data_IF_254985101717
#
_entry.id   IF_254985101717
#
_cell.length_a   1.000
_cell.length_b   1.000
_cell.length_c   1.000
_cell.angle_alpha   90.00
_cell.angle_beta   90.00
_cell.angle_gamma   90.00
#
_symmetry.space_group_name_H-M   'P 1'
#
loop_
_entity.id
_entity.type
_entity.pdbx_description
1 polymer ?
#
# COMPACT_ATOMS: atom_id res chain seq x y z
N UNK A 1 -17.18 -47.75 69.32
CA UNK A 1 -16.90 -46.63 67.82
C UNK A 1 -15.89 -46.89 67.47
N UNK A 2 -15.60 -47.39 66.41
CA UNK A 2 -15.05 -47.24 65.32
C UNK A 2 -14.14 -46.55 65.18
N UNK A 3 -12.62 -46.79 64.24
CA UNK A 3 -12.30 -47.47 62.79
C UNK A 3 -10.69 -47.08 62.67
N UNK A 4 -9.86 -48.04 62.37
CA UNK A 4 -8.99 -48.82 61.49
C UNK A 4 -7.82 -47.41 61.34
N UNK A 5 -7.05 -48.15 61.04
CA UNK A 5 -5.38 -47.72 60.67
C UNK A 5 -5.20 -47.93 59.20
N UNK A 6 -4.35 -47.39 58.53
CA UNK A 6 -3.24 -47.32 57.34
C UNK A 6 -3.83 -47.74 56.03
N UNK A 7 -3.66 -47.45 55.24
CA UNK A 7 -2.32 -46.67 54.47
C UNK A 7 -2.79 -46.02 53.07
N UNK A 8 -2.41 -45.28 52.35
CA UNK A 8 -1.30 -44.92 51.78
C UNK A 8 -2.01 -45.08 49.85
N UNK A 9 -1.71 -43.97 48.90
CA UNK A 9 -1.17 -43.84 47.60
C UNK A 9 -2.54 -43.87 47.20
N UNK A 10 -2.97 -42.57 46.89
CA UNK A 10 -3.28 -41.88 45.62
C UNK A 10 -3.14 -40.73 45.26
N UNK A 11 -1.77 -40.88 44.39
CA UNK A 11 -1.00 -39.90 44.08
C UNK A 11 -2.55 -39.53 42.80
N UNK A 12 -2.78 -38.48 42.25
CA UNK A 12 -3.42 -38.63 40.74
C UNK A 12 -2.63 -38.37 39.75
N UNK A 13 -1.87 -39.38 39.44
CA UNK A 13 -1.29 -39.26 38.54
C UNK A 13 -2.35 -38.45 36.89
N UNK A 14 -2.95 -37.76 36.58
CA UNK A 14 -3.49 -36.85 35.68
C UNK A 14 -2.30 -36.73 34.61
N UNK A 15 -1.49 -37.66 34.21
CA UNK A 15 -0.77 -37.58 33.16
C UNK A 15 -2.00 -36.96 31.61
N UNK A 16 -1.74 -35.39 31.58
CA UNK A 16 -2.84 -35.42 30.41
C UNK A 16 -1.63 -35.70 29.00
N UNK A 17 -1.85 -36.66 28.68
CA UNK A 17 -1.28 -36.77 27.34
C UNK A 17 -1.53 -35.28 26.07
N UNK A 18 -0.63 -34.45 26.94
CA UNK A 18 -0.69 -33.95 25.69
C UNK A 18 0.22 -34.48 24.90
N UNK A 19 -0.39 -35.22 23.80
CA UNK A 19 -0.03 -35.70 22.70
C UNK A 19 0.82 -33.99 21.94
N UNK A 20 2.27 -34.22 21.70
CA UNK A 20 3.11 -33.58 20.97
C UNK A 20 2.47 -33.36 19.33
N UNK A 21 1.57 -33.29 19.25
CA UNK A 21 0.79 -32.93 18.28
C UNK A 21 2.38 -32.84 17.06
N UNK A 22 2.75 -34.17 16.20
CA UNK A 22 3.68 -33.29 15.56
C UNK A 22 2.79 -32.72 14.26
N UNK A 23 4.28 -31.31 14.22
CA UNK A 23 3.81 -30.78 12.65
C UNK A 23 3.73 -31.47 11.73
N UNK A 24 2.51 -32.46 11.40
CA UNK A 24 2.17 -33.45 10.32
C UNK A 24 2.12 -31.93 8.77
N UNK A 25 3.03 -31.79 8.15
CA UNK A 25 2.66 -31.08 6.78
C UNK A 25 1.34 -30.95 6.15
N UNK A 26 0.42 -30.19 6.14
CA UNK A 26 -0.96 -30.18 6.09
C UNK A 26 -1.05 -30.56 4.18
N UNK A 27 -1.98 -31.29 4.35
CA UNK A 27 -2.48 -31.76 2.65
C UNK A 27 -2.49 -30.14 1.79
N UNK A 28 -2.98 -30.33 0.61
CA UNK A 28 -2.93 -28.66 -0.34
C UNK A 28 -4.83 -28.73 0.23
N UNK A 29 -5.24 -29.65 0.37
CA UNK A 29 -6.95 -29.28 0.34
C UNK A 29 -7.15 -29.01 2.02
N UNK A 30 -6.12 -29.21 3.07
CA UNK A 30 -6.22 -28.82 4.19
C UNK A 30 -5.70 -27.40 4.36
N UNK A 31 -5.02 -27.09 3.06
CA UNK A 31 -4.11 -26.01 3.76
C UNK A 31 -5.38 -24.57 2.84
N UNK A 32 -5.75 -25.01 1.22
CA UNK A 32 -7.40 -24.46 1.36
C UNK A 32 -8.26 -24.01 1.71
N UNK A 33 -8.70 -24.91 2.76
CA UNK A 33 -9.85 -24.78 4.08
C UNK A 33 -8.99 -23.86 4.92
N UNK A 34 -8.03 -23.83 5.51
CA UNK A 34 -7.31 -23.32 6.64
C UNK A 34 -7.53 -21.78 6.08
N UNK A 35 -6.69 -21.54 4.88
CA UNK A 35 -7.10 -20.43 4.19
C UNK A 35 -8.31 -19.34 4.07
N UNK A 36 -9.14 -20.44 2.98
CA UNK A 36 -10.68 -19.99 3.02
C UNK A 36 -11.27 -19.66 4.68
N UNK A 37 -10.84 -20.34 5.77
CA UNK A 37 -11.37 -19.83 7.28
C UNK A 37 -10.76 -18.16 7.52
N UNK A 38 -10.00 -17.92 7.28
CA UNK A 38 -9.42 -16.67 7.23
C UNK A 38 -9.59 -15.67 5.97
N UNK A 39 -10.94 -16.56 5.30
CA UNK A 39 -11.61 -15.18 4.35
C UNK A 39 -10.44 -14.80 3.35
N UNK A 40 -9.73 -15.50 2.95
CA UNK A 40 -8.94 -15.87 1.70
C UNK A 40 -9.24 -16.67 0.76
N UNK A 41 -9.55 -15.46 -0.53
CA UNK A 41 -9.99 -16.25 -1.55
C UNK A 41 -9.62 -15.91 -2.51
N UNK A 42 -9.34 -16.43 -4.70
CA UNK A 42 -8.90 -15.99 -5.47
C UNK A 42 -9.18 -14.80 -5.36
N UNK A 43 -8.65 -14.01 -6.03
CA UNK A 43 -9.20 -12.58 -6.34
C UNK A 43 -10.57 -12.48 -7.44
N UNK A 44 -10.14 -13.64 -8.77
CA UNK A 44 -10.99 -13.21 -9.57
C UNK A 44 -12.40 -13.71 -9.51
N UNK A 45 -12.69 -14.30 -8.08
CA UNK A 45 -14.03 -14.58 -8.04
C UNK A 45 -14.64 -13.33 -7.12
N UNK A 46 -14.18 -11.99 -6.94
CA UNK A 46 -14.50 -10.47 -6.27
C UNK A 46 -15.05 -9.98 -7.38
N UNK A 47 -16.27 -9.00 -6.71
CA UNK A 47 -16.81 -7.99 -7.26
C UNK A 47 -15.42 -6.93 -8.13
N UNK A 48 -15.94 -6.13 -8.83
CA UNK A 48 -15.38 -5.28 -9.24
C UNK A 48 -15.88 -4.28 -10.24
N UNK A 49 -15.80 -2.83 -10.24
CA UNK A 49 -16.43 -2.09 -11.35
C UNK A 49 -15.40 -2.54 -12.42
N UNK A 50 -16.59 -2.01 -13.38
CA UNK A 50 -15.82 -2.05 -14.82
C UNK A 50 -16.18 -0.81 -15.21
N UNK A 51 -15.27 -0.24 -16.60
CA UNK A 51 -15.16 1.00 -17.15
C UNK A 51 -15.52 1.06 -18.48
N UNK A 52 -15.81 1.86 -18.66
CA UNK A 52 -16.03 2.33 -19.84
C UNK A 52 -14.52 2.53 -20.93
N UNK A 53 -14.10 2.13 -22.07
CA UNK A 53 -13.38 2.30 -23.06
C UNK A 53 -12.19 3.91 -22.81
N UNK A 54 -13.46 4.85 -22.83
CA UNK A 54 -13.45 6.03 -22.81
C UNK A 54 -12.74 6.69 -21.78
N UNK A 55 -13.23 6.11 -20.68
CA UNK A 55 -13.09 6.52 -18.78
C UNK A 55 -11.46 6.16 -19.07
N UNK A 56 -11.59 4.71 -19.02
CA UNK A 56 -10.18 4.22 -18.84
C UNK A 56 -9.29 4.82 -20.32
N UNK A 57 -9.12 5.33 -21.33
CA UNK A 57 -8.06 6.03 -22.07
C UNK A 57 -7.76 7.52 -21.29
N UNK A 58 -9.03 8.09 -21.38
CA UNK A 58 -8.91 9.42 -20.43
C UNK A 58 -8.03 9.40 -19.40
N UNK A 59 -8.28 8.06 -18.24
CA UNK A 59 -7.55 8.04 -16.98
C UNK A 59 -5.95 7.78 -17.73
N UNK A 60 -5.88 6.94 -18.54
CA UNK A 60 -4.16 6.31 -18.74
C UNK A 60 -3.62 7.28 -19.11
N UNK A 61 -4.40 8.67 -20.23
CA UNK A 61 -3.63 9.52 -20.62
C UNK A 61 -3.12 10.44 -18.83
N UNK A 62 -4.09 10.87 -18.63
CA UNK A 62 -3.75 11.94 -17.55
C UNK A 62 -2.97 11.17 -16.43
N UNK A 63 -3.17 10.07 -16.15
CA UNK A 63 -1.67 9.30 -15.25
C UNK A 63 -0.45 9.74 -15.41
N UNK A 64 -0.20 9.62 -17.08
CA UNK A 64 1.12 9.46 -17.53
C UNK A 64 1.36 11.23 -17.63
N UNK A 65 0.73 12.32 -18.08
CA UNK A 65 0.25 13.40 -18.21
C UNK A 65 0.89 14.52 -16.70
N UNK A 66 2.16 15.19 -16.67
CA UNK A 66 2.61 16.10 -15.93
C UNK A 66 1.24 17.28 -15.48
N UNK A 67 0.64 17.64 -16.54
CA UNK A 67 -0.76 18.65 -16.42
C UNK A 67 -1.49 18.49 -15.08
N UNK A 68 -1.28 17.56 -14.33
CA UNK A 68 -1.96 17.37 -13.20
C UNK A 68 -1.03 18.45 -11.82
N UNK A 69 0.01 18.32 -12.03
CA UNK A 69 0.54 18.94 -11.34
C UNK A 69 1.26 20.16 -11.31
N UNK A 70 0.91 20.61 -10.09
CA UNK A 70 1.13 22.45 -10.54
C UNK A 70 2.17 23.18 -11.16
N UNK A 71 3.51 23.12 -11.25
CA UNK A 71 4.79 22.89 -12.16
C UNK A 71 5.24 22.33 -13.37
N UNK A 72 3.92 21.00 -13.52
CA UNK A 72 3.71 20.79 -15.05
C UNK A 72 5.15 20.07 -14.81
N UNK A 73 5.87 19.40 -14.17
CA UNK A 73 6.98 18.86 -14.31
C UNK A 73 6.96 17.17 -13.38
N UNK A 74 5.60 16.58 -12.84
CA UNK A 74 5.49 15.37 -12.43
C UNK A 74 4.41 14.77 -12.71
N UNK A 75 3.85 13.36 -12.78
CA UNK A 75 2.86 13.02 -13.24
C UNK A 75 2.45 11.76 -12.10
N UNK A 76 1.62 11.22 -12.28
CA UNK A 76 0.96 10.00 -11.24
C UNK A 76 2.40 8.75 -11.84
N UNK A 77 2.59 8.22 -12.93
CA UNK A 77 3.34 7.80 -13.58
C UNK A 77 4.78 7.69 -12.88
N UNK A 78 5.03 9.03 -12.63
CA UNK A 78 6.87 9.22 -12.15
C UNK A 78 7.15 8.36 -10.75
N UNK A 79 6.08 8.18 -10.23
CA UNK A 79 5.95 7.40 -8.68
C UNK A 79 5.24 6.22 -8.80
N UNK A 80 4.43 5.99 -9.52
CA UNK A 80 3.90 4.50 -9.93
C UNK A 80 3.97 4.21 -11.52
N UNK A 81 5.06 3.20 -11.20
CA UNK A 81 5.12 3.19 -12.78
C UNK A 81 5.21 1.61 -13.14
N UNK A 82 4.32 1.18 -13.80
CA UNK A 82 4.04 -0.37 -14.22
C UNK A 82 5.79 -1.45 -14.28
N UNK A 83 6.86 -0.78 -14.71
CA UNK A 83 8.51 -1.12 -15.13
C UNK A 83 8.94 -1.77 -13.99
N UNK A 84 8.43 -0.62 -12.64
CA UNK A 84 8.64 -0.86 -11.05
C UNK A 84 7.83 -1.29 -9.77
N UNK A 85 7.05 -2.23 -10.74
CA UNK A 85 6.00 -2.78 -9.78
C UNK A 85 5.06 -1.95 -9.31
N UNK A 86 4.75 -0.77 -9.71
CA UNK A 86 3.39 0.06 -9.37
C UNK A 86 4.32 1.34 -8.52
N UNK A 87 5.61 1.14 -8.09
CA UNK A 87 6.24 2.00 -7.61
C UNK A 87 7.13 2.83 -8.00
N UNK A 88 8.05 2.81 -7.52
CA UNK A 88 9.34 3.69 -8.18
C UNK A 88 10.82 3.69 -7.93
N UNK A 89 10.82 2.33 -7.50
CA UNK A 89 12.32 1.39 -7.13
C UNK A 89 13.06 2.33 -5.96
N UNK A 90 12.52 3.72 -5.50
CA UNK A 90 13.16 4.36 -4.73
C UNK A 90 12.94 3.62 -2.86
N UNK A 91 13.82 3.81 -2.21
CA UNK A 91 13.26 3.82 -0.86
C UNK A 91 12.30 4.81 -0.44
N UNK A 92 12.46 6.24 -1.03
CA UNK A 92 10.89 7.41 -0.09
C UNK A 92 11.46 8.17 -1.88
N UNK A 93 10.34 8.32 -2.10
CA UNK A 93 10.13 8.89 -3.74
C UNK A 93 10.65 10.54 -3.66
N UNK A 94 10.36 10.62 -5.27
CA UNK A 94 10.89 12.29 -5.18
C UNK A 94 10.06 12.82 -5.80
N UNK A 95 9.45 13.91 -4.78
CA UNK A 95 7.89 14.60 -5.66
C UNK A 95 8.55 15.96 -7.21
N UNK A 96 7.77 16.75 -6.47
CA UNK A 96 8.04 17.69 -7.53
C UNK A 96 9.20 18.13 -7.32
N UNK A 97 9.81 18.46 -8.40
CA UNK A 97 11.22 19.37 -8.96
C UNK A 97 12.35 18.01 -9.21
N UNK A 98 12.10 16.26 -9.17
CA UNK A 98 12.64 15.26 -9.70
C UNK A 98 12.51 14.58 -11.23
N UNK A 99 14.17 14.84 -11.49
CA UNK A 99 13.69 14.64 -12.95
C UNK A 99 14.32 12.84 -13.03
N UNK A 100 13.77 12.14 -14.21
CA UNK A 100 14.27 10.75 -14.67
C UNK A 100 13.23 9.65 -13.59
N UNK A 101 13.37 7.97 -13.82
CA UNK A 101 12.09 7.03 -13.46
C UNK A 101 13.23 6.52 -12.67
N UNK A 102 12.90 5.53 -11.78
CA UNK A 102 13.23 4.48 -10.79
C UNK A 102 14.31 4.75 -10.24
N UNK A 103 15.22 3.98 -10.26
CA UNK A 103 16.82 4.42 -9.41
C UNK A 103 17.46 5.54 -10.55
N UNK A 104 17.56 6.01 -11.87
CA UNK A 104 18.14 7.01 -12.31
C UNK A 104 17.27 8.63 -11.91
N UNK A 105 16.00 8.45 -10.87
CA UNK A 105 15.26 9.63 -10.65
C UNK A 105 16.70 10.06 -9.56
N UNK A 106 16.64 11.32 -9.76
CA UNK A 106 17.45 12.40 -8.91
C UNK A 106 16.36 13.35 -8.47
N UNK A 107 16.93 14.27 -7.70
CA UNK A 107 16.14 15.51 -6.58
C UNK A 107 17.03 17.01 -7.50
N UNK A 108 16.40 17.59 -8.27
CA UNK A 108 17.55 18.35 -8.70
C UNK A 108 17.17 19.86 -7.71
N UNK A 109 15.23 19.62 -7.41
CA UNK A 109 14.69 20.63 -6.41
C UNK A 109 13.80 19.83 -5.80
N UNK A 110 13.44 20.65 -4.73
CA UNK A 110 12.32 20.36 -3.54
C UNK A 110 12.78 19.09 -2.83
N UNK A 111 11.76 18.08 -2.62
CA UNK A 111 11.89 17.66 -1.00
C UNK A 111 11.87 16.19 -1.32
N UNK A 112 12.23 15.25 -0.26
CA UNK A 112 11.81 13.94 -0.43
C UNK A 112 10.28 13.50 0.13
N UNK A 113 9.59 13.09 -0.44
CA UNK A 113 8.89 12.31 0.35
C UNK A 113 9.10 11.35 1.46
N UNK A 114 7.90 11.87 2.79
CA UNK A 114 8.14 11.10 4.12
C UNK A 114 7.82 9.88 3.77
N UNK A 115 7.87 9.36 2.62
CA UNK A 115 7.25 7.92 2.24
C UNK A 115 7.00 7.26 1.31
N UNK A 116 7.71 5.93 1.25
CA UNK A 116 7.75 5.17 -0.13
C UNK A 116 6.30 5.25 -0.68
N UNK A 117 6.62 4.97 -2.29
CA UNK A 117 5.24 5.00 -3.05
C UNK A 117 4.66 3.48 -2.82
N UNK A 118 3.32 3.69 -2.04
CA UNK A 118 2.79 2.48 -1.99
C UNK A 118 2.03 1.64 -3.39
N UNK A 119 2.12 0.49 -3.69
CA UNK A 119 1.86 -0.28 -4.74
C UNK A 119 0.35 0.38 -4.82
N UNK A 120 -0.12 0.11 -6.03
CA UNK A 120 -0.94 -0.10 -6.27
C UNK A 120 -2.12 -0.86 -7.04
N UNK A 121 -1.74 -2.21 -7.11
CA UNK A 121 -2.23 -3.41 -7.54
C UNK A 121 -3.96 -3.37 -6.46
N UNK A 122 -4.82 -4.01 -7.23
CA UNK A 122 -6.08 -4.53 -7.02
C UNK A 122 -6.74 -3.91 -5.90
N UNK A 123 -6.32 -2.01 -6.48
CA UNK A 123 -7.09 -1.37 -5.29
C UNK A 123 -9.10 -0.89 -6.39
N UNK A 124 -9.30 -1.87 -7.43
CA UNK A 124 -9.83 -1.51 -7.97
C UNK A 124 -11.48 -2.45 -7.83
N UNK A 125 -11.51 -3.50 -6.89
CA UNK A 125 -12.66 -4.28 -6.00
C UNK A 125 -13.03 -3.51 -4.74
N UNK A 126 -14.32 -3.69 -4.64
CA UNK A 126 -15.14 -3.39 -4.12
C UNK A 126 -15.03 -3.39 -2.52
N UNK A 127 -14.78 -5.06 -2.35
CA UNK A 127 -13.98 -4.75 -0.68
C UNK A 127 -12.48 -4.27 -0.62
N UNK A 128 -12.05 -3.75 -1.24
CA UNK A 128 -10.55 -2.44 -1.09
C UNK A 128 -11.16 -1.35 -0.64
N UNK A 129 -11.20 -0.86 0.72
CA UNK A 129 -11.54 0.54 1.55
C UNK A 129 -11.03 1.85 2.31
N UNK A 130 -9.57 0.69 2.36
CA UNK A 130 -8.72 2.02 3.40
C UNK A 130 -7.24 1.87 2.38
N UNK A 131 -6.88 3.35 2.42
CA UNK A 131 -5.49 3.24 1.31
C UNK A 131 -4.69 4.14 2.06
N UNK A 132 -3.36 4.37 1.69
CA UNK A 132 -2.36 5.05 2.06
C UNK A 132 -1.44 4.34 3.36
N UNK A 133 -0.56 4.60 3.54
CA UNK A 133 0.56 3.87 4.53
C UNK A 133 -0.20 4.16 6.28
N UNK A 134 -0.88 4.94 6.38
CA UNK A 134 -2.09 5.72 7.70
C UNK A 134 -3.19 5.42 7.54
N UNK A 135 -3.57 4.63 6.48
CA UNK A 135 -5.15 4.32 6.16
C UNK A 135 -6.11 5.55 6.41
N UNK A 136 -5.48 6.55 5.75
CA UNK A 136 -6.24 7.92 6.48
C UNK A 136 -7.25 8.11 5.63
N UNK A 137 -7.47 7.27 3.93
CA UNK A 137 -8.22 7.65 3.57
C UNK A 137 -9.02 6.12 3.16
N UNK A 138 -10.36 6.29 3.38
CA UNK A 138 -10.96 5.37 3.69
C UNK A 138 -13.00 5.25 3.15
N UNK A 139 -13.73 4.44 3.06
CA UNK A 139 -15.05 4.54 2.77
C UNK A 139 -15.54 4.63 4.52
N UNK A 140 -16.60 5.80 4.58
CA UNK A 140 -17.27 5.69 5.45
C UNK A 140 -18.30 4.84 5.65
N UNK A 141 -19.18 4.61 6.89
CA UNK A 141 -20.00 3.40 7.32
C UNK A 141 -21.29 3.63 6.06
N UNK A 142 -21.67 4.52 5.45
CA UNK A 142 -22.64 5.18 4.74
C UNK A 142 -22.23 4.83 3.13
N UNK A 143 -22.92 4.05 2.32
CA UNK A 143 -22.51 4.20 0.49
C UNK A 143 -21.99 5.30 0.13
N UNK A 144 -21.15 5.38 -0.65
CA UNK A 144 -20.75 6.88 -1.28
C UNK A 144 -20.26 7.88 -0.20
N UNK A 145 -19.92 7.58 1.28
CA UNK A 145 -19.44 8.42 2.20
C UNK A 145 -17.74 7.87 2.45
N UNK A 146 -17.18 9.50 3.12
CA UNK A 146 -15.65 9.14 2.63
C UNK A 146 -15.13 9.41 3.94
N UNK A 147 -13.84 9.24 4.52
CA UNK A 147 -13.13 9.10 5.99
C UNK A 147 -12.13 9.33 5.59
N UNK A 148 -11.54 10.75 5.57
CA UNK A 148 -10.42 11.72 4.85
C UNK A 148 -9.58 12.39 5.57
N UNK A 149 -8.81 13.06 5.00
CA UNK A 149 -7.86 14.03 6.30
C UNK A 149 -8.25 15.22 5.91
N UNK A 150 -8.93 15.04 4.88
CA UNK A 150 -9.86 16.42 4.47
C UNK A 150 -11.30 15.97 4.61
N UNK A 151 -11.75 17.66 5.99
CA UNK A 151 -13.05 17.48 6.53
C UNK A 151 -13.87 17.25 5.51
N UNK A 152 -13.95 18.70 4.08
CA UNK A 152 -14.60 19.14 3.29
C UNK A 152 -15.45 18.11 2.42
N UNK A 153 -14.76 17.13 2.31
CA UNK A 153 -15.23 15.61 1.82
C UNK A 153 -15.88 14.85 2.66
N UNK A 154 -15.51 14.57 3.32
CA UNK A 154 -15.94 13.41 4.89
C UNK A 154 -17.58 13.73 4.94
N UNK A 155 -18.18 12.50 5.35
CA UNK A 155 -19.73 12.68 5.82
C UNK A 155 -20.78 12.83 4.39
N UNK A 156 -21.80 12.85 4.67
CA UNK A 156 -23.15 12.31 3.87
C UNK A 156 -23.41 14.22 3.45
N UNK A 157 -23.02 15.01 4.07
CA UNK A 157 -23.03 16.70 3.71
C UNK A 157 -21.73 17.35 3.57
N UNK A 158 -20.67 16.53 2.66
CA UNK A 158 -19.75 17.32 2.16
C UNK A 158 -19.91 19.03 2.21
N UNK A 159 -18.74 19.42 2.49
CA UNK A 159 -18.70 21.16 2.04
C UNK A 159 -18.51 20.84 0.40
N UNK A 160 -17.42 20.17 0.06
CA UNK A 160 -17.30 20.12 -1.34
C UNK A 160 -17.58 19.15 -1.95
N UNK A 161 -19.64 18.85 -1.98
CA UNK A 161 -20.42 18.22 -2.66
C UNK A 161 -20.71 18.28 -4.12
N UNK A 162 -19.85 19.06 -4.73
CA UNK A 162 -19.69 19.13 -6.19
C UNK A 162 -18.51 18.55 -6.61
N UNK A 163 -17.96 18.38 -5.83
CA UNK A 163 -16.52 17.59 -6.20
C UNK A 163 -16.77 16.07 -5.76
N UNK A 164 -17.58 15.80 -5.05
CA UNK A 164 -17.54 14.46 -3.92
C UNK A 164 -18.89 14.08 -4.53
N UNK A 165 -19.94 13.97 -4.93
CA UNK A 165 -21.16 13.62 -5.62
C UNK A 165 -20.55 12.50 -7.03
N UNK A 166 -19.89 12.98 -7.44
CA UNK A 166 -19.44 12.31 -9.25
C UNK A 166 -18.84 11.37 -9.17
N UNK A 167 -18.21 11.38 -7.39
CA UNK A 167 -16.84 10.16 -7.17
C UNK A 167 -17.67 8.89 -6.77
N UNK A 168 -16.24 7.87 -7.73
CA UNK A 168 -17.17 6.54 -7.97
C UNK A 168 -16.70 5.38 -7.57
N UNK A 169 -15.19 5.95 -6.21
CA UNK A 169 -14.45 5.26 -6.41
C UNK A 169 -13.69 5.36 -4.83
N UNK A 170 -12.90 4.63 -4.01
CA UNK A 170 -11.45 4.99 -3.05
C UNK A 170 -10.63 5.42 -3.82
N UNK A 171 -9.93 4.96 -4.87
CA UNK A 171 -9.23 5.52 -5.66
C UNK A 171 -9.37 6.98 -6.48
N UNK A 172 -10.45 6.94 -6.97
CA UNK A 172 -10.98 8.51 -7.31
C UNK A 172 -10.77 9.47 -6.07
N UNK A 173 -11.20 9.01 -4.98
CA UNK A 173 -10.64 9.80 -3.63
C UNK A 173 -9.69 9.99 -3.68
N UNK A 174 -8.35 9.40 -3.36
CA UNK A 174 -7.07 9.05 -3.53
C UNK A 174 -6.54 10.01 -4.01
N UNK A 175 -6.74 9.95 -5.79
CA UNK A 175 -6.42 10.97 -6.73
C UNK A 175 -6.29 12.62 -6.07
N UNK A 176 -7.06 12.64 -5.46
CA UNK A 176 -7.53 14.39 -4.82
C UNK A 176 -6.29 14.62 -4.05
N UNK A 177 -5.43 14.20 -3.48
CA UNK A 177 -4.57 13.79 -2.74
C UNK A 177 -2.80 14.41 -3.31
N UNK A 178 -2.38 13.64 -3.82
CA UNK A 178 -1.10 13.59 -4.47
C UNK A 178 -1.27 15.18 -5.27
N UNK A 179 -2.21 15.76 -6.15
CA UNK A 179 -2.06 16.43 -6.83
C UNK A 179 -2.04 17.91 -5.70
N UNK A 180 -2.77 17.62 -4.46
CA UNK A 180 -2.78 18.93 -3.58
C UNK A 180 -1.93 19.07 -2.62
N UNK A 181 -0.29 18.27 -2.90
CA UNK A 181 0.49 18.08 -1.92
C UNK A 181 1.36 18.81 -2.43
N UNK A 182 2.61 19.41 -1.51
CA UNK A 182 3.71 20.66 -1.83
C UNK A 182 4.28 19.71 -2.10
N UNK A 183 4.85 18.39 -1.48
CA UNK A 183 5.88 17.88 -1.09
C UNK A 183 5.61 16.85 -2.49
N UNK A 184 4.54 16.50 -3.35
CA UNK A 184 4.26 15.34 -4.17
C UNK A 184 4.16 15.99 -5.15
N UNK A 185 3.04 17.12 -6.08
CA UNK A 185 2.19 17.16 -7.57
C UNK A 185 2.06 18.72 -6.83
N UNK A 186 1.84 19.80 -6.12
CA UNK A 186 1.60 21.06 -6.07
C UNK A 186 2.37 21.76 -6.37
N UNK A 187 3.54 21.68 -5.53
CA UNK A 187 4.91 22.43 -5.34
C UNK A 187 4.60 23.27 -4.09
N UNK A 188 5.55 24.12 -3.70
CA UNK A 188 5.49 25.08 -2.84
C UNK A 188 3.88 26.35 -2.98
N UNK A 189 4.04 27.11 -1.79
CA UNK A 189 3.01 28.32 -1.95
C UNK A 189 3.46 29.30 -3.39
N UNK A 190 2.13 29.56 -4.12
CA UNK A 190 2.44 31.06 -4.79
C UNK A 190 3.35 30.31 -6.18
N UNK A 191 4.30 29.79 -6.36
CA UNK A 191 5.32 28.65 -7.07
C UNK A 191 4.72 28.95 -8.50
N UNK A 192 3.40 28.60 -8.88
CA UNK A 192 2.48 28.39 -9.90
C UNK A 192 0.85 28.74 -9.60
N UNK A 193 0.11 28.69 -10.90
CA UNK A 193 -1.34 29.28 -11.22
C UNK A 193 -2.52 28.20 -10.47
N UNK A 194 -1.65 27.20 -9.58
CA UNK A 194 -2.72 26.29 -8.93
C UNK A 194 -2.74 26.86 -7.52
N UNK A 195 -0.98 26.49 -7.30
CA UNK A 195 -0.46 26.78 -5.48
C UNK A 195 -0.66 28.28 -4.92
N UNK A 196 -1.48 29.27 -5.65
CA UNK A 196 -1.84 30.82 -5.37
C UNK A 196 -2.70 30.98 -3.93
N UNK A 197 -3.48 29.75 -3.80
CA UNK A 197 -4.47 29.85 -2.80
C UNK A 197 -3.93 28.56 -2.23
N UNK A 198 -4.25 28.22 -0.75
CA UNK A 198 -4.27 27.42 -0.06
C UNK A 198 -5.64 26.30 0.16
N UNK A 199 -6.26 26.95 -0.38
CA UNK A 199 -7.54 26.50 -0.29
C UNK A 199 -7.90 25.49 -1.59
N UNK A 200 -8.50 23.97 -1.39
CA UNK A 200 -8.30 22.73 -2.20
C UNK A 200 -9.55 22.92 -3.60
N UNK A 201 -10.32 23.52 -2.99
CA UNK A 201 -11.58 23.96 -4.38
C UNK A 201 -10.95 24.76 -5.32
N UNK A 202 -9.99 26.04 -4.20
CA UNK A 202 -9.86 26.76 -5.50
C UNK A 202 -8.35 25.71 -6.94
N UNK A 203 -7.87 24.76 -5.82
CA UNK A 203 -6.88 24.53 -6.67
C UNK A 203 -7.52 23.38 -7.71
N UNK A 204 -8.57 22.07 -7.02
CA UNK A 204 -9.35 21.47 -8.18
C UNK A 204 -9.86 22.44 -9.56
N UNK A 205 -10.90 23.21 -9.19
CA UNK A 205 -10.94 24.17 -9.99
C UNK A 205 -10.16 24.64 -11.43
N UNK A 206 -8.86 25.21 -10.75
CA UNK A 206 -8.28 25.63 -11.52
C UNK A 206 -7.13 24.73 -12.43
N UNK A 207 -7.34 23.47 -11.93
CA UNK A 207 -7.19 21.96 -12.73
C UNK A 207 -7.45 21.74 -13.59
N UNK A 208 -9.43 21.61 -13.26
CA UNK A 208 -10.17 21.50 -14.11
C UNK A 208 -10.24 22.53 -15.44
N UNK A 209 -9.97 23.40 -15.27
CA UNK A 209 -9.81 24.89 -16.15
C UNK A 209 -9.08 24.82 -16.99
N UNK A 210 -7.38 24.56 -16.54
CA UNK A 210 -6.93 24.08 -17.62
C UNK A 210 -6.89 22.85 -18.09
N UNK A 211 -7.62 21.51 -17.91
CA UNK A 211 -7.46 20.20 -19.06
C UNK A 211 -8.59 20.46 -19.55
N UNK A 212 -9.67 21.43 -19.39
CA UNK A 212 -11.08 21.78 -20.22
C UNK A 212 -10.43 22.91 -21.15
N UNK A 213 -9.14 23.35 -21.56
CA UNK A 213 -8.70 24.33 -21.87
C UNK A 213 -8.03 23.21 -23.29
N UNK A 214 -8.14 22.56 -23.26
CA UNK A 214 -6.84 20.82 -24.25
C UNK A 214 -7.88 20.51 -24.69
N UNK A 215 -8.86 21.12 -26.06
CA UNK A 215 -9.59 20.26 -27.09
C UNK A 215 -9.39 18.78 -27.07
N UNK A 216 -8.35 18.03 -27.07
CA UNK A 216 -8.36 16.65 -27.26
C UNK A 216 -9.09 15.96 -25.64
N UNK A 217 -8.66 16.81 -24.95
CA UNK A 217 -9.22 16.09 -22.99
C UNK A 217 -10.57 16.54 -23.27
N UNK A 218 -10.84 17.52 -23.28
CA UNK A 218 -12.21 18.32 -23.51
C UNK A 218 -13.45 16.91 -24.23
N UNK A 219 -13.16 16.69 -25.40
CA UNK A 219 -13.60 15.06 -26.20
C UNK A 219 -13.75 14.42 -25.58
N UNK A 220 -12.30 14.06 -24.64
CA UNK A 220 -12.23 12.52 -24.04
C UNK A 220 -12.90 12.91 -23.22
N UNK A 221 -13.77 13.68 -21.87
CA UNK A 221 -14.35 13.70 -21.22
C UNK A 221 -15.65 13.64 -21.45
N UNK A 222 -16.18 14.33 -22.49
CA UNK A 222 -17.87 14.42 -23.30
C UNK A 222 -17.61 13.11 -23.43
N UNK A 223 -16.54 11.93 -24.25
CA UNK A 223 -16.76 10.79 -24.38
C UNK A 223 -17.39 10.22 -23.52
N UNK A 224 -16.12 9.85 -21.93
CA UNK A 224 -16.30 9.60 -20.80
C UNK A 224 -17.45 9.79 -19.84
N UNK A 225 -18.28 10.57 -20.02
CA UNK A 225 -19.32 10.66 -19.28
C UNK A 225 -20.67 11.63 -20.51
N UNK A 226 -20.89 10.37 -21.32
CA UNK A 226 -22.22 11.29 -22.45
C UNK A 226 -23.36 11.66 -21.16
N UNK A 227 -23.59 11.66 -20.57
CA UNK A 227 -24.89 12.10 -19.43
C UNK A 227 -24.70 13.73 -19.71
N UNK A 228 -22.81 14.33 -19.09
CA UNK A 228 -22.61 15.73 -19.26
C UNK A 228 -22.81 16.42 -20.65
N UNK A 229 -23.47 17.26 -20.43
CA UNK A 229 -23.84 18.38 -21.77
C UNK A 229 -22.69 19.26 -21.78
N UNK A 230 -22.72 20.35 -20.94
CA UNK A 230 -21.77 21.53 -21.12
C UNK A 230 -20.65 21.50 -20.54
N UNK A 231 -19.59 22.02 -20.74
CA UNK A 231 -18.26 22.09 -20.56
C UNK A 231 -18.28 22.37 -19.05
N UNK A 232 -19.19 23.35 -18.48
CA UNK A 232 -19.33 23.81 -17.32
C UNK A 232 -19.49 23.09 -16.08
N UNK A 233 -20.17 21.88 -16.74
CA UNK A 233 -20.88 20.67 -15.39
C UNK A 233 -19.54 19.73 -15.23
N UNK A 234 -18.31 19.96 -16.11
CA UNK A 234 -17.27 18.64 -15.45
C UNK A 234 -17.10 19.70 -13.98
N UNK A 235 -16.22 18.53 -13.12
CA UNK A 235 -15.85 19.15 -11.78
C UNK A 235 -14.20 18.35 -11.82
N UNK A 236 -13.71 18.40 -11.00
CA UNK A 236 -12.25 17.77 -10.70
C UNK A 236 -12.63 16.21 -10.42
N UNK A 237 -13.80 15.65 -9.40
CA UNK A 237 -14.45 14.60 -9.45
C UNK A 237 -14.42 13.45 -10.76
N UNK A 238 -14.87 13.96 -11.67
CA UNK A 238 -14.70 13.29 -13.27
C UNK A 238 -13.69 13.18 -13.73
N UNK A 239 -12.77 14.09 -13.31
CA UNK A 239 -10.92 14.11 -13.50
C UNK A 239 -10.57 12.50 -12.54
N UNK A 240 -10.66 13.15 -11.36
CA UNK A 240 -10.40 12.04 -10.47
C UNK A 240 -10.96 10.44 -10.72
N UNK A 241 -11.97 10.60 -10.97
CA UNK A 241 -12.90 9.08 -11.77
C UNK A 241 -12.29 8.33 -12.86
N UNK A 242 -11.72 9.01 -14.33
CA UNK A 242 -10.96 8.55 -15.05
C UNK A 242 -9.69 8.47 -14.55
N UNK A 243 -9.26 8.96 -13.63
CA UNK A 243 -7.63 8.17 -13.34
C UNK A 243 -8.02 7.20 -12.66
N UNK A 244 -9.25 7.28 -10.97
CA UNK A 244 -9.16 5.70 -10.45
C UNK A 244 -9.74 4.56 -11.26
N UNK A 245 -10.38 4.71 -12.31
CA UNK A 245 -10.87 4.11 -13.60
C UNK A 245 -9.42 3.01 -14.29
N UNK A 246 -8.60 3.94 -14.30
CA UNK A 246 -7.39 3.52 -15.36
C UNK A 246 -6.71 2.33 -14.27
N UNK A 247 -6.64 3.24 -12.92
CA UNK A 247 -5.75 2.54 -11.98
C UNK A 247 -6.44 1.22 -11.59
N UNK A 248 -7.54 1.16 -11.36
CA UNK A 248 -8.71 -0.11 -10.75
C UNK A 248 -8.39 -1.58 -12.20
N UNK A 249 -8.45 -1.14 -13.43
CA UNK A 249 -8.05 -1.87 -14.47
C UNK A 249 -6.99 -2.25 -14.92
N UNK A 250 -5.99 -1.33 -14.65
CA UNK A 250 -4.72 -1.39 -15.58
C UNK A 250 -3.76 -1.91 -14.02
N UNK A 251 -3.76 -1.81 -13.16
CA UNK A 251 -3.01 -2.21 -12.00
C UNK A 251 -3.98 -3.73 -11.23
N UNK A 252 -4.44 -4.50 -11.93
CA UNK A 252 -5.58 -5.87 -11.60
C UNK A 252 -4.11 -6.70 -11.63
N UNK A 253 -3.69 -7.38 -11.06
CA UNK A 253 -2.98 -8.79 -10.78
C UNK A 253 -3.82 -9.65 -9.72
N UNK A 254 -4.64 -10.26 -10.20
CA UNK A 254 -5.91 -11.46 -9.56
C UNK A 254 -5.75 -12.93 -10.26
N UNK A 255 -4.74 -13.35 -11.12
CA UNK A 255 -4.35 -14.25 -11.85
C UNK A 255 -2.98 -14.79 -11.77
N UNK A 256 -3.16 -15.12 -9.75
CA UNK A 256 -1.48 -15.13 -9.29
C UNK A 256 -1.59 -17.48 -9.33
N UNK A 257 -0.64 -17.79 -8.71
CA UNK A 257 -0.33 -19.07 -8.45
C UNK A 257 -0.94 -19.73 -7.47
N UNK A 258 -1.11 -18.80 -6.67
CA UNK A 258 -2.08 -18.65 -5.22
C UNK A 258 -3.66 -18.56 -5.64
N UNK A 259 -3.59 -17.78 -6.40
CA UNK A 259 -5.70 -17.84 -6.77
C UNK A 259 -5.79 -19.08 -7.55
N UNK A 260 -5.01 -20.03 -8.18
CA UNK A 260 -5.33 -20.94 -8.97
C UNK A 260 -5.04 -22.52 -8.32
N UNK A 261 -4.21 -22.01 -7.36
CA UNK A 261 -4.17 -23.29 -6.03
C UNK A 261 -5.51 -23.04 -4.68
N UNK A 262 -5.95 -22.23 -4.78
CA UNK A 262 -7.21 -21.58 -3.97
C UNK A 262 -8.08 -22.14 -4.84
N UNK A 263 -8.58 -22.10 -5.91
CA UNK A 263 -9.69 -22.75 -6.94
C UNK A 263 -9.48 -24.05 -6.86
N UNK A 264 -8.27 -24.67 -6.56
CA UNK A 264 -8.54 -26.54 -7.02
C UNK A 264 -7.69 -26.20 -8.49
N UNK A 265 -7.10 -25.47 -8.71
CA UNK A 265 -6.85 -25.23 -10.82
C UNK A 265 -5.00 -25.62 -10.76
N UNK A 266 -4.27 -25.34 -9.43
CA UNK A 266 -2.91 -25.66 -9.70
C UNK A 266 -2.68 -26.00 -8.23
N UNK A 267 -2.10 -26.90 -8.51
CA UNK A 267 -0.73 -27.56 -7.47
C UNK A 267 0.52 -26.49 -7.09
N UNK A 268 0.65 -26.29 -5.36
CA UNK A 268 1.51 -25.52 -5.26
C UNK A 268 3.03 -26.74 -4.73
N UNK A 269 3.51 -26.64 -5.57
CA UNK A 269 5.34 -27.20 -5.04
C UNK A 269 5.55 -27.20 -3.72
N UNK A 270 6.06 -28.54 -3.27
CA UNK A 270 6.72 -28.52 -1.50
C UNK A 270 6.90 -27.38 -0.52
N UNK A 271 7.67 -26.57 -0.93
CA UNK A 271 8.38 -25.84 -0.45
C UNK A 271 7.34 -24.63 -0.35
N UNK A 272 6.52 -24.41 -1.44
CA UNK A 272 5.64 -23.41 -1.50
C UNK A 272 4.18 -23.85 -0.42
N UNK A 273 4.23 -25.38 -0.30
CA UNK A 273 3.31 -25.36 0.79
C UNK A 273 3.45 -25.24 2.10
N UNK A 274 4.70 -26.21 2.33
CA UNK A 274 5.63 -25.63 3.62
C UNK A 274 5.73 -24.07 3.72
N UNK A 275 6.09 -23.44 3.16
CA UNK A 275 5.68 -22.43 3.50
C UNK A 275 4.66 -21.01 3.50
N UNK A 276 3.44 -21.93 2.62
CA UNK A 276 2.40 -21.45 2.96
C UNK A 276 1.46 -21.84 4.72
N UNK A 277 2.01 -22.96 5.12
CA UNK A 277 1.88 -23.58 6.39
C UNK A 277 2.23 -22.42 7.36
N UNK A 278 3.80 -22.32 7.21
CA UNK A 278 4.46 -21.24 8.21
C UNK A 278 3.80 -19.59 8.33
N UNK A 279 3.27 -19.53 7.20
CA UNK A 279 2.60 -18.25 7.04
C UNK A 279 1.47 -18.41 7.94
N UNK A 280 0.58 -19.40 7.90
CA UNK A 280 -0.93 -19.82 8.60
C UNK A 280 -0.31 -20.13 10.56
N UNK A 281 0.56 -20.79 10.25
CA UNK A 281 1.01 -21.30 11.48
C UNK A 281 2.07 -20.79 12.48
N UNK A 282 3.69 -21.34 12.25
CA UNK A 282 4.78 -20.87 13.12
C UNK A 282 4.95 -19.55 13.24
N UNK A 283 4.81 -18.64 11.62
CA UNK A 283 4.62 -17.23 11.84
C UNK A 283 3.72 -16.02 11.57
N UNK A 284 2.83 -17.26 12.36
CA UNK A 284 0.88 -16.00 12.51
C UNK A 284 0.74 -15.10 11.34
N UNK A 285 1.56 -14.67 10.60
CA UNK A 285 1.41 -13.91 9.08
C UNK A 285 0.18 -13.75 9.05
N UNK A 286 -0.99 -14.70 8.93
CA UNK A 286 -2.28 -14.92 8.59
C UNK A 286 -2.95 -14.04 9.63
N UNK A 287 -2.57 -13.72 10.99
CA UNK A 287 -2.87 -12.74 12.01
C UNK A 287 -3.67 -11.64 11.34
N UNK A 288 -2.47 -10.85 10.66
CA UNK A 288 -2.49 -9.30 9.86
C UNK A 288 -2.51 -9.71 8.60
N UNK A 289 -2.36 -10.53 7.75
CA UNK A 289 -2.20 -10.23 6.56
C UNK A 289 -3.86 -11.91 6.18
N UNK A 290 -4.83 -11.58 6.24
CA UNK A 290 -5.81 -12.37 5.78
C UNK A 290 -6.66 -11.69 5.06
N UNK A 291 -7.76 -11.91 4.85
CA UNK A 291 -8.70 -11.82 3.72
C UNK A 291 -8.25 -12.17 1.74
N UNK A 292 -9.43 -11.30 1.30
CA UNK A 292 -8.39 -11.29 -0.19
C UNK A 292 -7.28 -10.93 -0.20
N UNK A 293 -6.76 -10.15 0.19
CA UNK A 293 -5.90 -9.15 -0.31
C UNK A 293 -4.35 -9.06 0.84
N UNK A 294 -4.62 -10.26 1.26
CA UNK A 294 -4.07 -10.56 2.35
C UNK A 294 -3.41 -9.23 3.28
N UNK A 295 -4.57 -8.84 4.08
CA UNK A 295 -4.23 -7.38 4.71
C UNK A 295 -5.69 -7.06 5.50
N UNK A 296 -5.65 -7.34 6.44
CA UNK A 296 -6.76 -6.83 7.44
C UNK A 296 -6.65 -5.40 6.92
N UNK A 297 -6.12 -4.27 6.47
CA UNK A 297 -6.04 -3.48 6.41
C UNK A 297 -6.29 -2.40 7.93
N UNK A 298 -5.84 -2.88 8.81
CA UNK A 298 -5.98 -2.59 10.27
C UNK A 298 -4.11 -2.05 10.39
N UNK A 299 -4.22 -1.10 11.40
CA UNK A 299 -2.84 -0.19 11.41
C UNK A 299 -1.99 -1.10 13.07
N UNK A 300 -0.63 -1.96 12.98
CA UNK A 300 0.18 -2.43 12.85
C UNK A 300 1.55 -1.86 13.58
N UNK A 301 2.44 -1.73 14.41
CA UNK A 301 3.63 -1.36 14.55
C UNK A 301 4.26 -2.27 14.37
N UNK A 302 5.62 -2.72 13.36
CA UNK A 302 6.19 -3.17 13.21
C UNK A 302 7.65 -3.07 13.77
N UNK A 303 7.97 -1.85 14.33
CA UNK A 303 9.33 -1.29 15.00
C UNK A 303 10.10 -1.53 13.66
N UNK A 304 10.09 -0.87 12.17
CA UNK A 304 10.79 -0.85 11.28
C UNK A 304 11.83 0.26 11.48
N UNK A 305 12.75 0.23 10.97
CA UNK A 305 13.98 1.26 10.89
C UNK A 305 13.57 2.26 9.80
N UNK A 306 13.75 3.45 10.77
CA UNK A 306 13.33 5.03 10.41
C UNK A 306 13.99 5.06 9.01
N UNK A 307 13.83 5.18 7.88
CA UNK A 307 14.73 6.38 6.94
C UNK A 307 13.85 7.36 6.24
N UNK A 308 14.33 8.57 6.06
CA UNK A 308 13.93 9.61 5.68
C UNK A 308 13.51 10.88 6.31
N UNK A 309 12.97 12.24 5.90
CA UNK A 309 13.06 13.28 6.37
C UNK A 309 11.80 12.97 7.56
N UNK A 310 11.03 11.80 7.67
CA UNK A 310 9.93 12.11 8.67
C UNK A 310 8.68 13.06 8.22
N UNK A 311 7.68 12.98 9.06
CA UNK A 311 6.45 14.11 8.80
C UNK A 311 6.30 14.76 9.65
N UNK A 312 7.56 14.92 10.11
CA UNK A 312 7.64 15.90 11.96
C UNK A 312 9.00 16.34 11.82
N UNK A 313 9.44 17.02 12.87
CA UNK A 313 11.27 17.45 13.12
C UNK A 313 11.64 16.41 13.55
N UNK A 314 12.57 16.31 13.18
CA UNK A 314 13.70 14.86 13.60
C UNK A 314 13.38 13.78 12.90
N UNK A 315 13.59 13.96 11.89
CA UNK A 315 13.46 12.40 11.02
C UNK A 315 12.30 10.98 11.60
N UNK A 316 11.24 11.85 12.12
CA UNK A 316 10.49 10.36 12.73
C UNK A 316 9.12 10.94 11.54
N UNK A 317 8.24 9.78 12.00
CA UNK A 317 6.98 9.33 11.47
C UNK A 317 6.42 8.62 12.40
N UNK A 318 5.13 9.60 13.33
CA UNK A 318 4.29 8.54 14.44
C UNK A 318 3.46 7.95 13.48
N UNK A 319 3.00 7.93 12.40
CA UNK A 319 2.62 6.81 11.63
C UNK A 319 0.62 7.41 11.72
N UNK A 320 0.11 6.83 12.15
CA UNK A 320 -1.44 6.88 12.38
C UNK A 320 -1.43 7.79 13.03
N UNK A 321 -0.66 7.82 14.71
CA UNK A 321 -0.74 9.16 15.22
C UNK A 321 -1.67 10.43 14.88
N UNK A 322 -0.31 10.63 13.63
CA UNK A 322 -0.56 11.83 12.88
C UNK A 322 -1.98 12.57 12.27
N UNK A 323 -2.56 11.40 12.56
CA UNK A 323 -4.43 11.13 11.70
C UNK A 323 -5.37 11.63 13.33
N UNK A 324 -4.65 10.33 14.63
CA UNK A 324 -6.06 10.57 15.16
C UNK A 324 -6.02 11.21 16.63
N UNK A 325 -4.19 11.54 16.23
CA UNK A 325 -4.02 12.54 17.62
C UNK A 325 -4.09 11.63 18.78
N UNK A 326 -3.81 10.53 18.90
CA UNK A 326 -4.13 9.43 19.84
C UNK A 326 -2.53 8.78 19.72
N UNK A 327 -1.69 8.99 21.02
CA UNK A 327 -0.49 8.30 21.07
C UNK A 327 -0.17 6.97 21.51
N UNK A 328 -1.31 6.48 21.23
CA UNK A 328 -1.33 4.48 21.54
C UNK A 328 -1.81 4.03 20.42
N UNK A 329 -2.01 5.27 19.11
CA UNK A 329 -1.76 4.89 17.36
C UNK A 329 -0.41 5.36 16.79
N UNK A 330 0.65 5.92 18.21
CA UNK A 330 2.34 6.19 17.37
C UNK A 330 2.69 4.50 16.69
N UNK A 331 3.43 4.93 15.51
CA UNK A 331 3.66 4.23 14.54
C UNK A 331 3.23 2.49 13.91
N UNK A 332 2.06 3.22 13.95
CA UNK A 332 1.17 1.77 13.51
C UNK A 332 0.79 2.89 11.96
N UNK A 333 0.97 1.07 10.89
CA UNK A 333 1.11 2.01 9.69
C UNK A 333 0.05 0.27 9.35
N UNK A 334 -0.61 0.77 8.18
CA UNK A 334 -1.87 0.00 7.96
C UNK A 334 -1.27 -1.50 7.11
N UNK A 335 -1.43 -2.39 7.30
CA UNK A 335 -0.99 -3.86 7.04
C UNK A 335 -0.80 -3.71 5.07
N UNK A 336 -0.28 -3.36 4.65
CA UNK A 336 -0.38 -3.60 2.99
C UNK A 336 -0.53 -4.73 2.55
N UNK A 337 -1.39 -4.83 1.32
CA UNK A 337 -1.63 -6.18 0.89
C UNK A 337 -0.17 -6.76 0.27
N UNK A 338 -0.65 -8.15 0.20
CA UNK A 338 1.05 -8.85 -0.19
C UNK A 338 0.68 -9.68 -1.53
N UNK A 339 0.05 -9.46 -2.19
CA UNK A 339 -0.44 -9.51 -3.69
C UNK A 339 0.31 -8.71 -4.61
N UNK A 340 1.19 -9.71 -5.59
CA UNK A 340 2.09 -9.02 -6.03
C UNK A 340 3.67 -8.44 -5.30
N UNK A 341 3.52 -8.69 -3.99
CA UNK A 341 4.82 -8.73 -3.18
C UNK A 341 6.04 -8.72 -3.29
N UNK A 342 6.43 -9.41 -4.72
CA UNK A 342 7.56 -9.77 -4.90
C UNK A 342 8.15 -8.19 -5.79
N UNK A 343 7.75 -7.61 -6.17
CA UNK A 343 7.30 -6.70 -7.58
C UNK A 343 7.59 -5.33 -6.66
N UNK A 344 7.31 -4.96 -5.67
CA UNK A 344 7.22 -3.72 -4.93
C UNK A 344 7.82 -3.20 -4.39
N UNK A 345 9.37 -3.73 -4.25
CA UNK A 345 10.54 -3.55 -3.69
C UNK A 345 10.86 -2.15 -3.74
N UNK A 346 11.88 -1.16 -2.94
CA UNK A 346 12.09 -1.18 -1.51
C UNK A 346 10.45 -1.40 -0.58
N UNK A 347 11.04 -2.00 0.30
CA UNK A 347 9.77 -2.58 1.00
C UNK A 347 9.53 -1.66 3.03
N UNK A 348 8.51 -1.64 3.18
CA UNK A 348 7.81 -0.81 4.07
C UNK A 348 7.53 0.48 3.95
N UNK A 349 7.28 0.98 4.92
CA UNK A 349 6.60 2.65 4.56
C UNK A 349 7.34 3.53 4.20
N UNK A 350 8.49 3.80 4.18
CA UNK A 350 10.07 3.88 4.24
C UNK A 350 10.72 3.44 2.97
N UNK A 351 10.56 2.39 2.62
CA UNK A 351 11.33 1.94 1.90
C UNK A 351 12.73 1.21 2.43
N UNK A 352 12.67 1.07 3.69
CA UNK A 352 14.18 0.72 4.51
C UNK A 352 14.58 -0.58 3.30
N UNK A 353 13.80 -1.81 3.73
CA UNK A 353 14.64 -3.01 3.20
C UNK A 353 13.91 -3.12 1.61
N UNK A 354 15.81 -3.90 0.85
CA UNK A 354 15.51 -3.39 -0.43
C UNK A 354 15.29 -5.34 -0.93
N UNK A 355 15.43 -6.42 0.01
CA UNK A 355 15.29 -7.79 -0.45
C UNK A 355 14.44 -8.19 0.82
N UNK A 356 13.20 -8.90 0.49
CA UNK A 356 12.16 -9.75 0.66
C UNK A 356 12.53 -10.88 1.82
N UNK A 357 13.54 -11.15 1.63
CA UNK A 357 14.11 -11.94 2.64
C UNK A 357 14.12 -10.85 3.86
N UNK A 358 15.35 -10.04 3.95
CA UNK A 358 15.51 -9.23 4.89
C UNK A 358 14.05 -8.21 5.66
N UNK A 359 12.67 -8.54 4.95
CA UNK A 359 11.33 -8.09 5.38
C UNK A 359 10.89 -9.49 6.27
N UNK A 360 10.97 -10.67 5.92
CA UNK A 360 10.62 -11.83 6.67
C UNK A 360 11.65 -11.96 7.64
N UNK A 361 12.85 -11.80 7.94
CA UNK A 361 14.12 -11.55 8.85
C UNK A 361 13.07 -10.68 10.18
N UNK A 362 12.67 -9.48 9.33
CA UNK A 362 12.49 -8.49 10.34
C UNK A 362 10.90 -8.59 10.95
N UNK A 363 10.39 -9.74 10.43
CA UNK A 363 8.81 -9.87 10.92
C UNK A 363 9.24 -11.21 12.05
N UNK A 364 10.35 -11.89 12.12
CA UNK A 364 10.60 -13.13 13.23
C UNK A 364 10.89 -12.35 13.90
N UNK A 365 12.18 -11.81 13.28
CA UNK A 365 12.67 -11.28 15.00
C UNK A 365 12.75 -9.41 14.64
N UNK A 366 12.07 -8.42 15.00
CA UNK A 366 12.08 -7.24 14.81
C UNK A 366 13.25 -6.18 15.63
N UNK A 367 13.32 -6.96 17.08
CA UNK A 367 14.69 -6.60 18.17
C UNK A 367 15.86 -6.90 17.26
N UNK A 368 15.67 -7.93 16.56
CA UNK A 368 18.04 -8.37 16.06
C UNK A 368 17.76 -8.04 15.05
N UNK A 369 16.93 -7.08 14.34
CA UNK A 369 17.14 -6.27 12.58
C UNK A 369 17.34 -5.16 13.39
N UNK A 370 16.20 -4.70 14.16
CA UNK A 370 16.61 -2.89 14.91
C UNK A 370 17.67 -2.95 15.06
N UNK A 371 18.30 -3.84 16.31
CA UNK A 371 20.02 -3.47 16.68
C UNK A 371 21.06 -3.48 15.81
N UNK A 372 20.73 -4.79 14.57
CA UNK A 372 21.86 -4.27 13.66
C UNK A 372 21.67 -3.47 12.98
N UNK A 373 20.91 -2.82 12.88
CA UNK A 373 20.98 -1.66 11.92
C UNK A 373 21.79 -0.22 13.23
N UNK A 374 21.39 -0.32 14.02
CA UNK A 374 21.76 0.79 14.88
C UNK A 374 23.27 0.20 15.25
N UNK A 375 24.11 -0.81 15.13
CA UNK A 375 25.20 -1.13 15.11
C UNK A 375 25.81 -0.88 13.73
N UNK A 376 25.51 -1.10 12.60
CA UNK A 376 25.77 -1.20 11.20
C UNK A 376 26.55 0.04 11.14
N UNK A 377 27.37 -0.06 10.57
CA UNK A 377 28.68 1.23 10.00
C UNK A 377 28.34 1.35 7.95
N UNK A 378 27.88 0.00 7.55
CA UNK A 378 27.73 -0.23 6.27
C UNK A 378 26.10 0.06 5.54
N UNK A 379 25.58 0.75 5.28
CA UNK A 379 24.61 0.99 4.42
C UNK A 379 24.91 1.44 2.90
N UNK A 380 25.43 0.52 2.79
CA UNK A 380 26.23 0.41 0.93
C UNK A 380 25.18 0.72 0.05
N UNK A 381 23.85 -0.17 0.36
CA UNK A 381 22.74 -0.52 -0.40
C UNK A 381 21.83 0.39 -0.64
N UNK A 382 21.74 2.23 -0.02
CA UNK A 382 20.93 2.72 -0.82
C UNK A 382 22.11 4.01 -1.47
N UNK A 383 21.24 4.94 -1.85
CA UNK A 383 22.15 5.91 -2.30
C UNK A 383 22.80 6.92 -1.15
N UNK A 384 23.74 7.38 -1.14
CA UNK A 384 23.90 8.25 0.09
C UNK A 384 22.83 9.86 0.50
N UNK A 385 22.23 10.09 -0.70
CA UNK A 385 21.02 10.58 -0.47
C UNK A 385 20.09 10.58 1.27
N UNK A 386 19.91 8.74 0.99
CA UNK A 386 18.80 8.15 1.72
C UNK A 386 19.57 8.07 3.29
N UNK A 387 21.10 7.20 2.86
CA UNK A 387 21.64 7.39 4.20
C UNK A 387 21.70 8.33 4.90
N UNK A 388 21.89 9.81 4.62
CA UNK A 388 21.82 10.89 5.52
C UNK A 388 20.22 10.87 5.95
N UNK A 389 19.40 9.92 5.81
CA UNK A 389 18.05 10.40 6.56
C UNK A 389 17.92 9.10 7.60
N UNK A 390 18.87 7.95 8.00
CA UNK A 390 18.26 6.99 8.51
C UNK A 390 18.43 7.86 10.48
N UNK A 391 17.65 6.84 10.89
CA UNK A 391 17.39 7.57 12.10
C UNK A 391 18.08 6.64 13.20
N UNK A 392 19.44 7.29 13.19
CA UNK A 392 20.33 6.60 14.43
C UNK A 392 19.86 6.89 15.57
N UNK A 393 18.89 7.45 16.07
CA UNK A 393 18.86 7.50 17.61
C UNK A 393 18.40 6.54 18.42
N UNK A 394 19.42 6.35 19.39
CA UNK A 394 19.46 5.16 20.13
C UNK A 394 17.43 4.87 21.07
N UNK A 395 17.19 6.13 21.29
CA UNK A 395 16.04 5.92 22.15
C UNK A 395 15.00 6.27 21.23
N UNK A 396 15.14 7.28 20.43
CA UNK A 396 13.79 7.06 19.26
C UNK A 396 13.47 5.65 18.77
N UNK A 397 14.33 4.69 18.76
CA UNK A 397 14.78 3.22 18.00
C UNK A 397 14.03 2.52 19.47
N UNK A 398 14.70 2.76 20.65
CA UNK A 398 14.03 2.10 21.48
C UNK A 398 12.28 2.28 21.60
N UNK A 399 11.89 3.54 21.71
CA UNK A 399 10.64 3.99 21.46
C UNK A 399 10.01 3.06 20.45
N UNK A 400 10.52 3.12 18.86
CA UNK A 400 9.46 2.14 18.26
C UNK A 400 9.48 1.20 19.03
N UNK A 401 10.81 0.06 19.49
CA UNK A 401 10.51 -1.42 19.95
C UNK A 401 8.94 -1.29 20.91
N UNK A 402 9.00 -0.43 21.53
CA UNK A 402 8.08 -0.60 22.94
C UNK A 402 6.56 -0.07 22.36
N UNK A 403 6.87 -0.06 21.21
CA UNK A 403 5.11 0.23 20.10
C UNK A 403 4.84 -1.24 19.11
N UNK A 404 5.99 -2.18 19.78
CA UNK A 404 5.61 -3.51 18.96
C UNK A 404 4.46 -3.88 18.61
N UNK A 405 3.42 -4.54 17.97
CA UNK A 405 2.46 -5.35 17.93
C UNK A 405 3.02 -6.48 18.70
N UNK A 406 1.79 -6.82 19.66
CA UNK A 406 2.03 -7.88 20.64
C UNK A 406 2.11 -9.52 19.84
N UNK A 407 1.16 -9.19 18.52
CA UNK A 407 1.34 -10.44 17.57
C UNK A 407 2.63 -10.53 17.49
N UNK A 408 3.98 -9.62 16.93
CA UNK A 408 4.84 -10.60 16.81
C UNK A 408 6.38 -10.71 17.85
N UNK A 409 5.74 -10.00 19.23
CA UNK A 409 6.66 -10.05 20.35
C UNK A 409 7.19 -11.48 20.58
N UNK A 410 6.17 -12.32 20.38
CA UNK A 410 6.99 -13.87 20.43
C UNK A 410 6.78 -15.09 19.59
N UNK A 411 7.40 -14.51 18.70
CA UNK A 411 7.30 -15.90 17.64
C UNK A 411 8.63 -16.57 17.51
N UNK A 412 8.15 -18.10 17.73
CA UNK A 412 9.44 -18.99 17.90
C UNK A 412 10.74 -18.66 16.30
N UNK A 413 11.89 -19.86 17.07
CA UNK A 413 13.12 -19.08 15.74
C UNK A 413 12.38 -19.72 14.75
N UNK A 414 13.06 -18.99 13.35
CA UNK A 414 13.04 -19.39 12.06
C UNK A 414 14.64 -20.04 11.67
N UNK A 415 14.56 -20.91 10.97
CA UNK A 415 15.60 -21.17 10.44
C UNK A 415 15.75 -20.68 9.02
N UNK A 416 16.96 -20.82 8.38
CA UNK A 416 16.87 -20.28 7.57
C UNK A 416 16.07 -20.85 5.68
N UNK A 417 16.04 -22.26 5.73
CA UNK A 417 15.30 -22.72 5.36
C UNK A 417 13.76 -22.75 4.77
N UNK A 418 13.19 -22.45 6.35
CA UNK A 418 12.00 -21.91 6.76
C UNK A 418 11.99 -20.45 6.50
N UNK A 419 12.77 -19.60 6.14
CA UNK A 419 12.48 -18.30 5.69
C UNK A 419 12.71 -18.35 4.10
N UNK A 420 13.03 -19.28 3.64
CA UNK A 420 13.14 -19.51 2.20
C UNK A 420 12.09 -20.27 1.69
N UNK A 421 10.89 -20.96 3.00
CA UNK A 421 10.07 -21.51 2.33
C UNK A 421 9.15 -20.81 2.32
N UNK A 422 9.04 -19.82 3.27
CA UNK A 422 8.30 -18.55 3.11
C UNK A 422 8.41 -17.47 1.72
N UNK A 423 9.62 -17.04 2.08
CA UNK A 423 9.85 -16.40 0.74
C UNK A 423 9.44 -17.13 -0.66
N UNK A 424 9.10 -18.36 -0.94
CA UNK A 424 8.94 -18.88 -2.02
C UNK A 424 7.47 -19.13 -1.94
N UNK A 425 6.56 -19.37 -1.13
CA UNK A 425 5.24 -18.86 -0.73
C UNK A 425 4.60 -17.47 -1.13
N UNK A 426 5.43 -16.56 -0.97
CA UNK A 426 5.36 -15.04 -1.42
C UNK A 426 5.49 -14.97 -2.81
N UNK A 427 6.49 -15.63 -4.04
CA UNK A 427 6.68 -15.51 -4.79
C UNK A 427 5.20 -16.12 -5.56
N UNK A 428 4.30 -16.96 -5.15
CA UNK A 428 3.11 -17.18 -5.64
C UNK A 428 2.07 -16.51 -5.67
N UNK A 429 2.24 -15.34 -4.93
CA UNK A 429 1.71 -14.13 -5.02
C UNK A 429 1.55 -13.49 -5.94
N UNK A 430 2.45 -13.79 -6.97
CA UNK A 430 2.83 -12.57 -7.86
C UNK A 430 2.16 -12.60 -9.16
N UNK A 431 1.52 -11.87 -9.62
CA UNK A 431 0.56 -11.59 -11.85
C UNK A 431 1.42 -10.71 -12.33
N UNK A 432 2.30 -10.75 -13.10
CA UNK A 432 2.95 -9.61 -14.18
C UNK A 432 1.60 -9.48 -15.25
N UNK A 433 0.33 -9.88 -15.51
CA UNK A 433 -0.20 -10.01 -16.51
C UNK A 433 -0.76 -8.59 -16.51
N UNK A 434 -0.75 -7.72 -15.29
CA UNK A 434 -1.24 -6.27 -15.40
C UNK A 434 0.39 -5.70 -16.60
N UNK A 435 1.09 -5.78 -16.59
CA UNK A 435 2.12 -5.08 -17.83
C UNK A 435 1.67 -5.10 -19.34
N UNK A 436 0.51 -6.52 -19.57
CA UNK A 436 -0.11 -6.08 -20.92
C UNK A 436 -1.49 -5.32 -21.11
N UNK A 437 -0.99 -4.32 -19.87
CA UNK A 437 -2.39 -3.52 -19.62
C UNK A 437 -2.09 -2.09 -19.62
N UNK A 438 -0.62 -2.21 -18.96
CA UNK A 438 -0.13 -0.79 -18.41
C UNK A 438 0.66 -0.21 -19.47
N UNK A 439 -0.18 0.16 -20.66
CA UNK A 439 0.73 0.56 -22.14
C UNK A 439 1.13 2.03 -22.03
N UNK A 440 2.34 2.72 -21.70
CA UNK A 440 2.78 3.88 -21.38
C UNK A 440 2.88 4.88 -22.90
N UNK A 441 1.56 5.53 -22.79
CA UNK A 441 1.42 6.33 -24.12
C UNK A 441 3.00 7.14 -24.65
N UNK A 442 2.71 7.09 -25.93
CA UNK A 442 3.77 8.03 -26.53
C UNK A 442 3.62 9.13 -26.50
N UNK A 443 2.92 9.66 -26.71
CA UNK A 443 2.56 11.39 -26.26
C UNK A 443 1.10 11.35 -25.80
N UNK A 444 1.07 12.45 -25.05
CA UNK A 444 0.14 12.73 -23.97
C UNK A 444 -0.61 14.48 -24.65
N UNK A 445 -1.87 14.49 -24.22
CA UNK A 445 -2.64 15.55 -25.03
C UNK A 445 -2.16 16.75 -24.63
N UNK A 446 -1.69 17.50 -23.66
CA UNK A 446 -1.05 18.57 -22.92
C UNK A 446 1.04 19.20 -24.09
N UNK A 447 0.93 18.05 -24.47
CA UNK A 447 2.48 18.26 -25.76
C UNK A 447 3.04 17.86 -24.17
N UNK A 448 3.50 18.12 -23.49
CA UNK A 448 4.40 17.57 -21.94
C UNK A 448 4.89 16.17 -22.73
N UNK A 449 6.03 16.11 -21.79
CA UNK A 449 6.89 14.46 -22.46
C UNK A 449 6.29 13.99 -21.11
N UNK A 450 6.06 12.31 -21.60
CA UNK A 450 5.69 11.39 -20.86
C UNK A 450 7.48 10.66 -20.33
N UNK A 451 7.35 10.33 -19.08
CA UNK A 451 9.07 9.79 -18.12
C UNK A 451 8.92 8.02 -19.83
N UNK A 452 9.87 7.86 -19.74
CA UNK A 452 10.09 6.66 -20.35
C UNK A 452 10.92 5.64 -19.77
#
# INVERSE_FOLDING_TARGET
>A
MKKFLLSALFLFLFLSQFTIQANSELSAEELRREFSSHGVVPLFTLKHKTYSAEKFELGRLLFFDKILSGNKNISCAACHHSHFGSGDELPLSIGEGGEGLGKKRELKAGHLIPRNAPPIFNRGFDDYHTVMWDGRIRKGEKPGTWQTPEAGINGENPEFAHVVEPLESILAVQALFPISSEHEMLGAFQTNEVSRETDRDYMWMRLRERILKIERYRDLLFKAYPEVKESSDFNFGHIANAVGAFEAEAFRADRTDFDYFLAGKKELTKREMRGAQLFLNKGACISCHNGPFLSDFDNHALAVPQMGPGKEEAVNDRGLELQTKNPMDRYKFKTPTLRNVELTGPWMHDGYFTNLKEVIKHHVNAQSSLLKHISSKNHQKHKQLFIKTLDRDFERNRERMSFLSPKLASLPRFSEDEIHDLYLFLLTLTDRSFKERVKNPLSVPSGLSVDK
#
